data_IF_730472741353
#
_entry.id   IF_730472741353
#
_cell.length_a   1.000
_cell.length_b   1.000
_cell.length_c   1.000
_cell.angle_alpha   90.00
_cell.angle_beta   90.00
_cell.angle_gamma   90.00
#
_symmetry.space_group_name_H-M   'P 1'
#
loop_
_entity.id
_entity.type
_entity.pdbx_description
1 polymer ?
#
# COMPACT_ATOMS: atom_id res chain seq x y z
N UNK A 1 6.16 9.36 -3.32
CA UNK A 1 6.57 8.15 -3.91
C UNK A 1 5.27 7.82 -5.03
N UNK A 2 4.14 8.67 -4.72
CA UNK A 2 2.87 7.95 -6.12
C UNK A 2 3.25 8.48 -7.05
N UNK A 3 3.88 9.95 -7.17
CA UNK A 3 4.26 10.78 -8.66
C UNK A 3 5.09 9.70 -9.17
N UNK A 4 6.21 9.21 -8.44
CA UNK A 4 7.23 8.14 -9.10
C UNK A 4 6.70 6.96 -9.71
N UNK A 5 5.89 6.42 -8.91
CA UNK A 5 4.81 5.51 -9.75
C UNK A 5 4.49 5.53 -10.79
N UNK A 6 3.68 6.64 -10.52
CA UNK A 6 2.83 6.84 -12.09
C UNK A 6 4.03 7.37 -13.20
N UNK A 7 5.08 8.53 -12.93
CA UNK A 7 6.45 7.89 -13.71
C UNK A 7 6.53 6.23 -14.98
N UNK A 8 6.65 5.93 -13.70
CA UNK A 8 7.24 4.93 -13.69
C UNK A 8 6.48 3.62 -14.67
N UNK A 9 5.09 3.94 -14.47
CA UNK A 9 4.05 3.10 -15.20
C UNK A 9 3.82 3.95 -16.52
N UNK A 10 3.48 5.14 -16.43
CA UNK A 10 3.75 5.81 -17.84
C UNK A 10 4.79 5.10 -18.82
N UNK A 11 6.37 5.58 -18.01
CA UNK A 11 7.01 4.73 -19.02
C UNK A 11 6.77 3.63 -19.42
N UNK A 12 6.19 2.94 -19.10
CA UNK A 12 5.97 1.25 -19.55
C UNK A 12 4.79 1.08 -20.35
N UNK A 13 3.90 2.34 -20.86
CA UNK A 13 2.83 2.30 -21.55
C UNK A 13 1.68 2.56 -20.86
N UNK A 14 1.59 2.51 -19.52
CA UNK A 14 0.25 2.81 -18.83
C UNK A 14 -0.76 4.14 -19.16
N UNK A 15 -1.90 3.88 -19.39
CA UNK A 15 -2.50 4.95 -19.34
C UNK A 15 -3.06 5.27 -17.58
N UNK A 16 -2.79 6.73 -17.26
CA UNK A 16 -2.90 7.30 -15.86
C UNK A 16 -4.21 7.77 -15.34
N UNK A 17 -5.05 7.54 -14.55
CA UNK A 17 -6.19 8.14 -13.85
C UNK A 17 -5.42 8.42 -12.24
N UNK A 18 -4.43 9.67 -11.75
CA UNK A 18 -4.67 9.98 -10.54
C UNK A 18 -5.09 10.78 -9.51
N UNK A 19 -5.48 10.05 -7.85
CA UNK A 19 -6.36 10.61 -7.28
C UNK A 19 -5.76 10.71 -5.85
N UNK A 20 -6.08 12.33 -5.71
CA UNK A 20 -6.04 12.66 -4.09
C UNK A 20 -6.80 13.88 -4.10
N UNK A 21 -6.25 14.71 -2.97
CA UNK A 21 -7.32 16.02 -2.55
C UNK A 21 -6.61 16.99 -3.33
N UNK A 22 -5.23 17.23 -3.52
CA UNK A 22 -5.13 18.98 -3.91
C UNK A 22 -4.98 18.45 -5.44
N UNK A 23 -5.57 19.60 -6.25
CA UNK A 23 -5.70 19.83 -7.56
C UNK A 23 -4.17 20.23 -8.43
N UNK A 24 -3.82 21.28 -7.73
CA UNK A 24 -2.57 21.78 -8.49
C UNK A 24 -1.48 20.58 -8.18
N UNK A 25 -1.33 19.40 -6.59
CA UNK A 25 -0.34 18.20 -6.67
C UNK A 25 -1.13 17.31 -7.94
N UNK A 26 -2.31 16.77 -8.22
CA UNK A 26 -2.31 16.42 -9.36
C UNK A 26 -2.06 16.83 -10.83
N UNK A 27 -2.57 17.77 -10.68
CA UNK A 27 -1.74 18.47 -12.07
C UNK A 27 -0.20 18.42 -12.61
N UNK A 28 0.73 18.68 -11.63
CA UNK A 28 1.83 18.58 -11.10
C UNK A 28 2.19 17.12 -11.22
N UNK A 29 1.49 16.06 -10.89
CA UNK A 29 1.78 15.12 -11.02
C UNK A 29 1.84 14.18 -12.42
N UNK A 30 0.58 14.59 -13.06
CA UNK A 30 -0.11 14.61 -14.12
C UNK A 30 0.99 14.80 -15.38
N UNK A 31 1.27 16.10 -15.48
CA UNK A 31 2.68 16.63 -16.27
C UNK A 31 3.92 15.77 -16.30
N UNK A 32 4.67 15.09 -15.17
CA UNK A 32 5.31 14.57 -14.69
C UNK A 32 5.18 13.51 -14.94
N UNK A 33 3.96 12.76 -15.03
CA UNK A 33 4.00 11.15 -15.67
C UNK A 33 3.99 11.32 -17.18
N UNK A 34 3.33 12.48 -17.72
CA UNK A 34 3.10 12.79 -19.02
C UNK A 34 4.52 12.74 -19.58
N UNK A 35 5.45 13.63 -19.18
CA UNK A 35 6.57 14.28 -19.37
C UNK A 35 7.61 12.69 -19.72
N UNK A 36 6.94 11.30 -19.43
CA UNK A 36 7.73 10.50 -19.06
C UNK A 36 6.84 9.41 -19.96
N UNK A 37 6.19 9.28 -20.66
CA UNK A 37 5.14 8.54 -21.84
C UNK A 37 5.99 8.18 -22.47
N UNK A 38 5.64 6.51 -22.80
CA UNK A 38 6.39 5.87 -23.62
C UNK A 38 5.60 5.84 -25.01
N UNK A 39 4.86 6.21 -25.19
CA UNK A 39 3.53 6.36 -26.44
C UNK A 39 3.11 7.90 -26.11
N UNK A 40 3.65 9.32 -26.34
CA UNK A 40 2.72 10.12 -26.12
C UNK A 40 1.88 10.61 -26.60
N UNK A 41 1.39 9.71 -28.03
CA UNK A 41 0.37 9.94 -28.60
C UNK A 41 -0.61 9.27 -28.12
N UNK A 42 -0.58 8.67 -27.76
CA UNK A 42 -1.81 7.46 -27.80
C UNK A 42 -1.78 7.21 -26.21
N UNK A 43 -1.24 7.77 -25.31
CA UNK A 43 -0.99 7.28 -24.13
C UNK A 43 -2.20 8.74 -23.16
N UNK A 44 -3.24 7.75 -22.19
CA UNK A 44 -4.19 9.29 -21.89
C UNK A 44 -3.74 9.08 -20.51
N UNK A 45 -4.06 10.51 -19.79
CA UNK A 45 -3.76 10.92 -18.16
C UNK A 45 -4.70 11.83 -17.73
N UNK A 46 -5.30 11.72 -16.42
CA UNK A 46 -6.26 12.46 -16.04
C UNK A 46 -5.93 12.41 -14.82
N UNK A 47 -6.62 13.07 -14.10
CA UNK A 47 -6.75 13.19 -12.50
C UNK A 47 -8.32 13.08 -12.10
N UNK A 48 -8.51 12.46 -10.73
CA UNK A 48 -9.82 12.92 -10.14
C UNK A 48 -9.48 13.48 -8.48
N UNK A 49 -9.97 14.49 -8.29
CA UNK A 49 -9.86 15.19 -6.82
C UNK A 49 -10.78 14.59 -6.04
N UNK A 50 -10.37 14.29 -5.04
CA UNK A 50 -11.59 13.30 -4.10
C UNK A 50 -10.27 12.92 -2.65
N UNK A 51 -11.68 12.69 -1.66
CA UNK A 51 -10.85 12.70 -0.04
C UNK A 51 -11.03 11.18 -0.31
N UNK A 52 -10.08 10.76 -0.29
CA UNK A 52 -10.08 8.96 -0.56
C UNK A 52 -10.69 7.88 1.07
N UNK A 53 -10.74 9.04 1.42
CA UNK A 53 -11.10 8.23 3.33
C UNK A 53 -12.62 8.18 3.07
N UNK A 54 -13.39 9.02 2.49
CA UNK A 54 -14.97 8.69 2.05
C UNK A 54 -15.11 7.53 1.36
N UNK A 55 -15.79 6.81 1.71
CA UNK A 55 -16.69 5.87 1.14
C UNK A 55 -17.49 6.22 -0.07
N UNK A 56 -18.62 6.99 0.03
CA UNK A 56 -19.09 7.87 -1.30
C UNK A 56 -18.00 8.51 -2.06
N UNK A 57 -16.94 8.99 -1.66
CA UNK A 57 -15.56 8.73 -2.88
C UNK A 57 -15.29 7.79 -3.47
N UNK A 58 -14.92 6.55 -2.67
CA UNK A 58 -14.55 5.84 -3.71
C UNK A 58 -15.72 5.18 -4.43
N UNK A 59 -16.49 5.28 -4.55
CA UNK A 59 -17.99 5.11 -5.26
C UNK A 59 -18.15 5.87 -6.29
N UNK A 60 -17.88 7.09 -6.06
CA UNK A 60 -17.34 8.25 -7.31
C UNK A 60 -16.54 8.33 -8.44
N UNK A 61 -14.91 7.82 -7.32
CA UNK A 61 -13.74 7.39 -8.22
C UNK A 61 -14.03 6.06 -9.30
N UNK A 62 -14.55 5.16 -8.61
CA UNK A 62 -14.46 3.96 -9.65
C UNK A 62 -15.71 4.25 -10.74
N UNK A 63 -16.71 4.90 -10.37
CA UNK A 63 -17.99 5.45 -11.45
C UNK A 63 -16.74 6.42 -12.47
N UNK A 64 -16.13 7.15 -11.98
CA UNK A 64 -15.37 8.34 -13.05
C UNK A 64 -14.21 7.90 -13.87
N UNK A 65 -13.54 6.65 -12.83
CA UNK A 65 -12.39 5.72 -13.75
C UNK A 65 -13.06 4.69 -14.81
N UNK A 66 -14.04 4.07 -14.58
CA UNK A 66 -14.83 3.49 -15.71
C UNK A 66 -15.47 4.18 -16.60
N UNK A 67 -15.84 4.99 -16.41
CA UNK A 67 -16.20 5.99 -18.00
C UNK A 67 -15.34 6.62 -18.33
N UNK A 68 -14.39 7.16 -17.56
CA UNK A 68 -12.90 7.79 -18.54
C UNK A 68 -12.28 6.84 -19.17
N UNK A 69 -12.49 5.55 -18.83
CA UNK A 69 -11.96 4.32 -19.50
C UNK A 69 -12.78 3.43 -20.54
N UNK A 70 -13.63 4.36 -21.14
CA UNK A 70 -14.85 3.45 -22.28
C UNK A 70 -16.06 2.61 -21.19
N UNK A 71 -16.09 2.98 -20.36
CA UNK A 71 -17.19 2.14 -19.71
C UNK A 71 -16.56 0.44 -19.22
N UNK A 72 -15.12 0.58 -19.21
CA UNK A 72 -14.45 -0.49 -18.53
C UNK A 72 -13.46 -0.40 -17.26
N UNK A 73 -13.71 -1.23 -16.30
CA UNK A 73 -13.07 -0.55 -15.21
C UNK A 73 -11.29 -0.63 -15.12
N UNK A 74 -10.38 0.25 -14.43
CA UNK A 74 -8.94 -0.23 -14.84
C UNK A 74 -8.50 -1.64 -14.31
N UNK A 75 -7.25 -1.62 -14.96
CA UNK A 75 -6.85 -3.14 -14.72
C UNK A 75 -5.98 -3.12 -13.59
N UNK A 76 -5.34 -1.93 -13.34
CA UNK A 76 -4.42 -2.02 -12.08
C UNK A 76 -5.07 -1.04 -11.42
N UNK A 77 -5.39 -1.17 -10.06
CA UNK A 77 -5.88 -0.32 -9.09
C UNK A 77 -4.93 -0.17 -8.14
N UNK A 78 -4.23 1.06 -7.64
CA UNK A 78 -3.09 0.93 -6.54
C UNK A 78 -3.66 1.78 -5.47
N UNK A 79 -3.89 1.17 -3.93
CA UNK A 79 -4.18 2.63 -2.91
C UNK A 79 -2.90 2.87 -2.42
N UNK A 80 -2.39 4.22 -2.91
CA UNK A 80 -1.13 4.38 -2.40
C UNK A 80 -1.17 5.83 -1.27
N UNK A 81 -2.34 6.22 -0.96
CA UNK A 81 -3.05 7.25 0.14
C UNK A 81 -2.41 6.67 1.20
N UNK A 82 -1.92 7.39 1.76
CA UNK A 82 -1.41 6.97 3.68
C UNK A 82 -0.93 8.56 4.21
N UNK A 83 -0.50 9.01 5.42
CA UNK A 83 0.02 9.66 6.14
C UNK A 83 0.62 9.41 7.36
N UNK A 84 1.35 9.50 8.06
CA UNK A 84 1.54 9.03 9.58
C UNK A 84 1.86 10.34 10.50
N UNK A 85 1.21 9.81 11.80
CA UNK A 85 1.43 11.12 12.88
C UNK A 85 1.69 10.25 13.77
N UNK A 86 3.50 10.65 14.06
CA UNK A 86 4.01 9.71 15.41
C UNK A 86 4.02 10.22 16.26
N UNK A 87 4.13 9.69 17.43
CA UNK A 87 3.65 10.30 18.69
C UNK A 87 3.61 9.19 19.62
N UNK A 88 4.14 9.49 20.98
CA UNK A 88 3.85 8.94 22.38
C UNK A 88 2.85 8.60 22.35
N UNK A 89 1.85 7.10 22.55
CA UNK A 89 0.38 6.35 22.39
C UNK A 89 -0.78 7.02 23.63
N UNK A 90 -0.06 7.74 24.65
CA UNK A 90 -0.35 8.79 26.00
C UNK A 90 -0.96 9.86 25.68
N UNK A 91 0.01 10.51 24.22
CA UNK A 91 -0.39 11.99 24.23
C UNK A 91 -1.12 12.36 23.35
N UNK A 92 -1.69 10.75 22.38
CA UNK A 92 -2.19 10.75 21.04
C UNK A 92 -4.01 10.71 20.93
N UNK A 93 -4.33 11.93 21.05
CA UNK A 93 -5.93 12.44 20.72
C UNK A 93 -6.89 10.76 20.01
N UNK A 94 -8.04 10.80 20.76
CA UNK A 94 -8.54 10.00 20.07
C UNK A 94 -8.63 10.23 18.68
N UNK A 95 -8.99 11.04 18.34
CA UNK A 95 -8.98 11.65 16.59
C UNK A 95 -8.12 11.58 15.96
N UNK A 96 -6.59 11.88 16.60
CA UNK A 96 -5.85 11.42 16.01
C UNK A 96 -5.79 10.07 15.39
N UNK A 97 -5.98 8.97 16.44
CA UNK A 97 -6.42 7.63 15.84
C UNK A 97 -6.93 7.09 15.52
N UNK A 98 -8.79 7.39 15.62
CA UNK A 98 -9.08 7.60 13.91
C UNK A 98 -9.03 8.09 13.01
N UNK A 99 -8.08 9.07 12.70
CA UNK A 99 -8.00 9.53 11.21
C UNK A 99 -6.42 8.87 10.56
N UNK A 100 -6.10 8.08 11.95
CA UNK A 100 -5.29 7.10 11.35
C UNK A 100 -5.27 5.92 10.69
N UNK A 101 -6.36 5.07 10.97
CA UNK A 101 -7.30 3.91 10.81
C UNK A 101 -8.08 4.82 9.63
N UNK A 102 -8.78 5.92 9.95
CA UNK A 102 -9.50 6.36 7.89
C UNK A 102 -8.54 6.39 7.12
N UNK A 103 -7.66 6.84 7.15
CA UNK A 103 -6.64 7.38 6.18
C UNK A 103 -5.96 6.02 5.75
N UNK A 104 -4.96 5.31 6.22
CA UNK A 104 -4.31 4.48 6.10
C UNK A 104 -4.71 2.95 6.37
N UNK A 105 -6.31 2.71 6.75
CA UNK A 105 -6.94 1.58 6.91
C UNK A 105 -7.84 1.58 5.63
N UNK A 106 -9.15 2.31 6.22
CA UNK A 106 -10.58 2.39 5.67
C UNK A 106 -10.28 3.06 4.08
N UNK A 107 -9.19 4.10 3.74
CA UNK A 107 -9.56 4.79 2.23
C UNK A 107 -9.20 3.50 1.65
N UNK A 108 -7.91 2.63 1.81
CA UNK A 108 -7.59 1.32 0.81
C UNK A 108 -8.57 0.58 0.99
N UNK A 109 -9.38 0.03 1.99
CA UNK A 109 -10.08 -1.15 2.38
C UNK A 109 -11.72 -0.46 1.44
N UNK A 110 -11.98 0.41 1.45
CA UNK A 110 -13.64 1.23 0.22
C UNK A 110 -12.93 0.60 -1.12
N UNK A 111 -12.04 1.61 -1.42
CA UNK A 111 -11.32 1.29 -2.78
C UNK A 111 -11.03 0.08 -3.04
N UNK A 112 -10.29 -1.17 -2.44
CA UNK A 112 -10.19 -2.41 -2.48
C UNK A 112 -11.73 -2.88 -2.75
N UNK A 113 -12.91 -3.07 -1.73
CA UNK A 113 -14.23 -3.56 -1.91
C UNK A 113 -14.86 -3.29 -3.17
N UNK A 114 -14.82 -1.48 -3.23
CA UNK A 114 -15.36 -0.95 -4.94
C UNK A 114 -14.67 -1.92 -6.27
N UNK A 115 -13.65 -1.79 -5.96
CA UNK A 115 -12.92 -2.36 -7.47
C UNK A 115 -12.89 -3.66 -7.09
N UNK A 116 -12.88 -4.54 -6.43
CA UNK A 116 -13.67 -5.67 -6.48
C UNK A 116 -14.94 -6.32 -6.82
N UNK A 117 -15.84 -5.29 -6.43
CA UNK A 117 -17.16 -5.41 -6.92
C UNK A 117 -17.11 -4.87 -8.28
N UNK A 118 -16.99 -4.01 -8.68
CA UNK A 118 -16.84 -3.28 -10.60
C UNK A 118 -15.87 -4.40 -11.03
N UNK A 119 -14.89 -5.42 -10.79
CA UNK A 119 -14.29 -6.35 -11.58
C UNK A 119 -15.65 -7.63 -11.74
N UNK A 120 -16.06 -7.88 -10.30
CA UNK A 120 -16.35 -9.58 -10.21
C UNK A 120 -18.32 -9.32 -10.68
N UNK A 121 -18.79 -8.12 -10.42
CA UNK A 121 -19.97 -7.65 -11.01
C UNK A 121 -20.15 -6.04 -11.12
N UNK A 122 -19.70 -6.25 -12.59
CA UNK A 122 -19.96 -4.93 -13.24
C UNK A 122 -21.20 -4.91 -13.80
N UNK A 123 -21.96 -3.72 -14.04
CA UNK A 123 -23.24 -3.40 -13.97
C UNK A 123 -23.62 -3.72 -15.52
N UNK A 124 -22.39 -3.70 -16.56
CA UNK A 124 -22.59 -4.37 -17.99
C UNK A 124 -22.05 -5.52 -18.48
N UNK A 125 -22.23 -5.98 -18.48
CA UNK A 125 -21.64 -7.77 -18.78
C UNK A 125 -20.66 -6.96 -19.61
N UNK A 126 -19.48 -7.71 -19.55
CA UNK A 126 -18.11 -8.29 -20.31
C UNK A 126 -17.95 -8.10 -21.94
N UNK A 127 -18.06 -7.60 -22.33
CA UNK A 127 -18.02 -8.32 -24.26
C UNK A 127 -17.75 -9.41 -24.45
N UNK A 128 -18.35 -9.93 -24.88
CA UNK A 128 -17.81 -11.83 -25.54
C UNK A 128 -16.32 -12.49 -25.87
N UNK A 129 -15.82 -10.98 -26.90
CA UNK A 129 -14.35 -11.45 -27.14
C UNK A 129 -13.48 -10.98 -25.74
N UNK A 130 -13.77 -10.44 -24.69
CA UNK A 130 -13.12 -10.52 -23.35
C UNK A 130 -13.68 -11.70 -22.90
N UNK A 131 -14.48 -12.92 -23.16
CA UNK A 131 -14.76 -14.06 -22.41
C UNK A 131 -14.27 -15.24 -23.33
N UNK A 132 -13.37 -15.10 -24.76
CA UNK A 132 -12.66 -15.93 -25.41
C UNK A 132 -11.06 -15.40 -25.63
N UNK A 133 -10.90 -14.35 -25.09
CA UNK A 133 -9.38 -14.36 -25.17
C UNK A 133 -8.87 -14.63 -23.95
N UNK A 134 -7.91 -16.47 -24.09
CA UNK A 134 -7.76 -16.97 -23.18
C UNK A 134 -6.73 -16.86 -21.91
N UNK A 135 -6.44 -15.67 -22.50
CA UNK A 135 -4.67 -14.89 -21.56
C UNK A 135 -4.88 -13.60 -21.48
N UNK A 136 -6.10 -12.64 -21.08
CA UNK A 136 -5.67 -11.44 -20.55
C UNK A 136 -5.12 -12.00 -18.77
N UNK A 137 -3.94 -10.45 -19.34
CA UNK A 137 -3.31 -10.63 -18.03
C UNK A 137 -4.11 -10.44 -16.61
N UNK A 138 -3.67 -10.74 -15.42
CA UNK A 138 -4.63 -10.94 -14.35
C UNK A 138 -4.96 -8.87 -13.65
N UNK A 139 -5.80 -8.96 -13.20
CA UNK A 139 -6.21 -7.55 -12.72
C UNK A 139 -5.24 -7.41 -11.41
N UNK A 140 -4.83 -6.10 -11.10
CA UNK A 140 -4.00 -6.00 -9.97
C UNK A 140 -4.90 -5.00 -8.83
N UNK A 141 -4.65 -5.88 -7.91
CA UNK A 141 -4.76 -5.17 -6.58
C UNK A 141 -3.84 -4.39 -6.00
N UNK A 142 -3.16 -3.39 -5.50
CA UNK A 142 -2.34 -3.23 -4.69
C UNK A 142 -2.24 -2.31 -3.45
N UNK A 143 -2.17 -2.56 -2.88
CA UNK A 143 -1.89 -1.97 -1.06
C UNK A 143 -0.28 -1.30 -0.66
N UNK A 144 -0.58 -0.17 -0.37
CA UNK A 144 0.63 0.44 0.07
C UNK A 144 0.76 0.54 1.88
N UNK A 145 1.09 -0.74 2.77
CA UNK A 145 1.65 -0.56 4.26
C UNK A 145 3.10 0.04 4.03
N UNK A 146 3.50 -0.25 5.05
CA UNK A 146 4.44 0.21 5.87
C UNK A 146 5.44 -0.81 6.40
N UNK A 147 7.00 -0.73 6.80
CA UNK A 147 7.83 -1.17 7.67
C UNK A 147 7.29 -1.85 8.97
N UNK A 148 6.82 -1.16 9.60
CA UNK A 148 6.05 -0.96 10.49
C UNK A 148 5.15 -1.45 10.85
N UNK A 149 4.67 -2.20 9.70
CA UNK A 149 3.16 -3.18 9.96
C UNK A 149 4.42 -4.66 10.54
N UNK A 150 5.44 -4.65 10.56
CA UNK A 150 6.27 -5.90 10.78
C UNK A 150 6.73 -5.80 12.17
N UNK A 151 6.90 -4.61 12.38
CA UNK A 151 7.72 -4.19 13.91
C UNK A 151 7.13 -3.10 14.42
N UNK A 152 7.08 -3.37 15.86
CA UNK A 152 6.61 -2.30 17.03
C UNK A 152 7.84 -1.34 17.42
N UNK A 153 7.34 -0.07 17.38
CA UNK A 153 8.77 0.99 17.70
C UNK A 153 7.59 2.11 18.25
N UNK A 154 8.37 2.25 19.52
CA UNK A 154 7.78 3.33 20.15
C UNK A 154 7.57 5.08 19.32
N UNK A 155 6.53 4.94 19.36
CA UNK A 155 6.17 6.32 18.54
C UNK A 155 5.64 6.49 17.55
N UNK A 156 5.52 4.93 16.69
CA UNK A 156 4.04 4.41 16.02
C UNK A 156 3.02 3.66 16.41
N UNK A 157 2.87 3.66 17.84
CA UNK A 157 1.37 3.17 18.12
C UNK A 157 0.09 3.79 17.23
N UNK A 158 -0.04 5.28 17.19
CA UNK A 158 -1.04 5.89 16.41
C UNK A 158 -0.99 5.02 14.92
N UNK A 159 0.15 5.00 14.23
CA UNK A 159 0.05 4.09 12.74
C UNK A 159 0.77 2.86 12.69
N UNK A 160 1.07 2.57 13.87
CA UNK A 160 1.07 0.93 12.85
C UNK A 160 0.19 -0.16 12.87
N UNK A 161 -0.70 0.34 13.94
CA UNK A 161 -1.84 -0.87 13.72
C UNK A 161 -2.82 -0.61 12.38
N UNK A 162 -2.53 0.77 11.95
CA UNK A 162 -3.56 0.45 10.48
C UNK A 162 -2.41 0.17 9.58
N UNK A 163 -1.23 0.24 9.69
CA UNK A 163 -1.11 -0.60 8.22
C UNK A 163 -0.48 -2.09 8.54
N UNK A 164 -0.50 -2.41 9.65
CA UNK A 164 -0.88 -3.84 10.00
C UNK A 164 -1.99 -4.43 9.73
N UNK A 165 -3.15 -3.32 9.47
CA UNK A 165 -4.59 -4.11 9.48
C UNK A 165 -4.64 -4.24 7.97
N UNK A 166 -3.47 -3.09 6.71
CA UNK A 166 -3.51 -3.40 5.24
C UNK A 166 -2.94 -4.97 5.24
N UNK A 167 -2.24 -4.81 5.62
CA UNK A 167 -1.29 -6.61 5.83
C UNK A 167 -2.28 -7.87 5.98
N UNK A 168 -3.19 -7.80 7.19
CA UNK A 168 -3.84 -8.55 7.48
C UNK A 168 -5.47 -8.80 6.35
N UNK A 169 -5.63 -7.36 5.92
CA UNK A 169 -6.79 -7.09 4.73
C UNK A 169 -6.04 -8.26 3.25
N UNK A 170 -4.90 -7.36 3.24
CA UNK A 170 -4.60 -8.48 1.51
C UNK A 170 -4.45 -9.65 1.92
N UNK A 171 -3.70 -10.37 3.26
CA UNK A 171 -4.12 -11.91 3.15
C UNK A 171 -4.83 -12.45 3.22
N UNK A 172 -6.16 -11.65 3.66
CA UNK A 172 -7.31 -12.27 3.18
C UNK A 172 -7.95 -12.42 2.13
N UNK A 173 -7.66 -11.00 1.16
CA UNK A 173 -8.45 -10.66 -0.10
C UNK A 173 -7.90 -11.79 -1.03
N UNK A 174 -6.37 -12.30 -0.78
CA UNK A 174 -5.94 -13.04 -1.36
C UNK A 174 -6.07 -14.45 -1.83
N UNK A 175 -6.95 -14.94 -0.55
CA UNK A 175 -7.78 -16.11 0.16
C UNK A 175 -8.59 -16.20 -1.13
N UNK A 176 -9.12 -14.91 -0.73
CA UNK A 176 -10.62 -15.28 -1.34
C UNK A 176 -10.85 -14.77 -2.61
N UNK A 177 -10.26 -14.51 -3.17
CA UNK A 177 -9.66 -14.30 -4.86
C UNK A 177 -9.62 -15.23 -5.24
N UNK A 178 -9.29 -16.42 -4.70
CA UNK A 178 -9.08 -17.52 -5.13
C UNK A 178 -10.19 -18.51 -5.41
N UNK A 179 -10.96 -18.37 -4.65
CA UNK A 179 -12.66 -18.55 -4.94
C UNK A 179 -12.74 -17.67 -6.30
N UNK A 180 -12.70 -16.79 -6.86
CA UNK A 180 -13.23 -16.05 -8.02
C UNK A 180 -11.96 -16.44 -8.81
N UNK A 181 -11.06 -16.96 -8.74
CA UNK A 181 -10.30 -17.01 -10.12
C UNK A 181 -10.52 -18.49 -10.32
N UNK A 182 -10.60 -19.50 -9.14
CA UNK A 182 -11.21 -20.80 -9.60
C UNK A 182 -12.44 -21.01 -10.36
N UNK A 183 -13.50 -20.23 -9.86
CA UNK A 183 -14.97 -20.21 -10.48
C UNK A 183 -14.98 -19.85 -12.25
N UNK A 184 -14.23 -19.04 -12.41
CA UNK A 184 -14.11 -18.89 -14.07
C UNK A 184 -13.28 -19.82 -14.79
N UNK A 185 -13.05 -21.42 -14.27
CA UNK A 185 -12.43 -22.68 -14.54
C UNK A 185 -13.72 -23.46 -14.21
N UNK A 186 -14.98 -23.10 -13.19
CA UNK A 186 -15.82 -23.89 -13.38
C UNK A 186 -16.53 -24.43 -14.36
N UNK A 187 -17.08 -26.04 -14.70
CA UNK A 187 -18.25 -26.19 -15.39
C UNK A 187 -19.44 -26.26 -15.01
N UNK A 188 -19.96 -25.53 -13.51
CA UNK A 188 -21.19 -25.47 -12.43
C UNK A 188 -21.57 -24.10 -13.13
N UNK A 189 -23.16 -23.91 -13.72
CA UNK A 189 -23.52 -22.50 -14.20
C UNK A 189 -24.45 -22.11 -12.58
N UNK A 190 -24.20 -21.29 -12.13
CA UNK A 190 -25.21 -21.07 -10.98
C UNK A 190 -25.53 -19.55 -11.29
N UNK A 191 -25.28 -19.51 -12.66
CA UNK A 191 -26.34 -17.99 -13.21
C UNK A 191 -25.59 -17.00 -13.27
N UNK A 192 -25.11 -17.10 -12.37
CA UNK A 192 -23.65 -15.54 -12.00
C UNK A 192 -22.69 -16.08 -13.43
N UNK A 193 -22.28 -14.82 -13.91
CA UNK A 193 -20.90 -14.99 -15.30
C UNK A 193 -20.12 -14.45 -14.37
N UNK A 194 -19.04 -15.35 -14.26
CA UNK A 194 -17.62 -15.17 -13.73
C UNK A 194 -16.29 -14.03 -14.76
N UNK A 195 -15.86 -13.12 -14.28
CA UNK A 195 -15.28 -12.64 -14.92
C UNK A 195 -14.42 -13.18 -15.51
N UNK A 196 -13.90 -12.45 -16.83
CA UNK A 196 -13.17 -13.06 -17.46
C UNK A 196 -11.84 -12.91 -17.32
N UNK A 197 -11.17 -12.70 -16.32
CA UNK A 197 -9.86 -12.61 -16.03
C UNK A 197 -9.75 -12.75 -14.50
N UNK A 198 -8.35 -13.26 -13.98
CA UNK A 198 -7.95 -13.68 -12.84
C UNK A 198 -7.76 -12.40 -12.09
N UNK A 199 -7.77 -12.03 -10.89
CA UNK A 199 -7.36 -11.20 -9.58
C UNK A 199 -6.13 -11.35 -9.23
N UNK A 200 -4.64 -10.68 -9.08
CA UNK A 200 -3.98 -10.61 -8.46
C UNK A 200 -3.65 -9.38 -7.31
N UNK A 201 -3.69 -10.58 -5.84
CA UNK A 201 -3.13 -9.34 -4.55
C UNK A 201 -2.13 -8.73 -4.37
N UNK A 202 -1.46 -7.68 -4.15
CA UNK A 202 -0.28 -6.79 -3.64
C UNK A 202 -0.06 -6.20 -2.77
N UNK A 203 1.06 -6.61 -1.87
CA UNK A 203 1.52 -5.11 -0.96
C UNK A 203 2.98 -5.08 -0.82
N UNK A 204 2.86 -3.27 -0.80
CA UNK A 204 3.85 -2.54 -0.98
C UNK A 204 4.21 -2.46 0.84
N UNK A 205 5.69 -2.74 1.00
CA UNK A 205 6.64 -2.13 2.46
C UNK A 205 7.03 -1.01 2.25
N UNK A 206 6.82 0.15 2.23
CA UNK A 206 8.14 0.80 2.05
C UNK A 206 8.97 1.26 3.50
N UNK A 207 9.71 1.92 3.73
CA UNK A 207 10.72 1.98 4.70
C UNK A 207 10.87 3.76 4.78
N UNK A 208 11.71 3.75 5.20
CA UNK A 208 11.42 5.50 5.38
C UNK A 208 12.03 6.01 4.09
N UNK A 209 11.28 7.07 3.54
CA UNK A 209 11.19 7.62 2.49
C UNK A 209 11.72 9.24 2.63
N UNK A 210 12.26 9.91 2.15
CA UNK A 210 13.06 10.95 2.10
C UNK A 210 11.63 11.77 1.40
N UNK A 211 10.84 12.20 1.94
CA UNK A 211 9.58 12.90 0.72
C UNK A 211 9.28 14.42 1.96
N UNK A 212 7.89 15.21 1.42
CA UNK A 212 7.58 16.04 2.18
C UNK A 212 6.95 15.52 3.05
N UNK A 213 6.05 14.42 2.96
CA UNK A 213 5.85 13.70 4.59
C UNK A 213 6.35 13.07 5.07
N UNK A 214 7.69 12.83 5.20
CA UNK A 214 8.79 12.41 6.06
C UNK A 214 9.01 13.94 7.04
N UNK A 215 9.50 15.19 6.32
CA UNK A 215 9.36 16.24 6.87
C UNK A 215 8.52 16.80 7.83
N UNK A 216 7.38 16.15 7.86
CA UNK A 216 6.15 16.98 8.32
C UNK A 216 6.24 15.90 9.31
N UNK A 217 6.09 14.48 9.53
CA UNK A 217 6.69 13.66 10.63
C UNK A 217 7.51 13.64 11.42
N UNK A 218 9.08 14.33 10.93
CA UNK A 218 9.66 14.77 11.64
C UNK A 218 9.35 15.80 12.47
N UNK A 219 8.48 16.93 12.46
CA UNK A 219 8.01 18.04 13.07
C UNK A 219 7.19 17.46 15.05
N UNK A 220 6.58 16.12 14.53
CA UNK A 220 6.09 15.93 15.71
C UNK A 220 6.48 14.33 16.45
N UNK A 221 7.78 13.53 15.80
CA UNK A 221 8.34 12.39 16.23
C UNK A 221 8.95 13.02 17.00
N UNK A 222 8.63 11.85 18.09
CA UNK A 222 9.25 12.05 19.82
C UNK A 222 10.66 11.77 19.84
N UNK A 223 11.70 12.21 20.77
CA UNK A 223 13.57 11.71 19.78
C UNK A 223 13.67 10.77 20.12
N UNK A 224 12.93 9.44 21.24
CA UNK A 224 12.76 8.11 21.63
C UNK A 224 12.85 7.47 20.01
N UNK A 225 11.83 8.15 19.24
CA UNK A 225 11.70 7.23 17.63
C UNK A 225 12.89 7.63 16.62
N UNK A 226 13.21 8.98 16.78
CA UNK A 226 14.64 9.53 16.09
C UNK A 226 15.84 9.07 15.96
N UNK A 227 16.20 8.22 17.64
CA UNK A 227 17.21 7.18 18.10
C UNK A 227 16.94 5.74 17.38
N UNK A 228 15.65 5.39 17.53
CA UNK A 228 15.25 4.62 17.09
C UNK A 228 15.55 3.96 15.56
N UNK A 229 15.47 5.14 14.86
CA UNK A 229 15.30 5.20 13.48
C UNK A 229 16.75 5.69 12.79
N UNK A 230 17.41 6.12 13.72
CA UNK A 230 19.12 6.72 13.33
C UNK A 230 19.81 6.37 12.25
N UNK A 231 19.97 4.90 12.36
CA UNK A 231 20.69 3.65 11.37
C UNK A 231 19.23 3.42 10.44
N UNK A 232 18.51 3.44 9.97
CA UNK A 232 17.18 3.16 9.22
C UNK A 232 17.93 3.80 7.53
N UNK A 233 17.70 2.30 6.94
CA UNK A 233 18.17 2.88 5.32
C UNK A 233 17.16 3.73 4.59
N UNK A 234 17.57 5.28 4.00
CA UNK A 234 16.61 6.08 3.93
C UNK A 234 17.10 5.85 2.44
N UNK A 235 15.93 6.07 1.74
CA UNK A 235 15.54 6.08 0.48
C UNK A 235 14.98 7.20 -0.16
N UNK A 236 15.05 7.61 -1.69
CA UNK A 236 14.05 8.57 -2.14
C UNK A 236 12.91 8.38 -2.93
N UNK A 237 11.83 8.88 -2.78
CA UNK A 237 10.80 8.44 -3.49
C UNK A 237 10.74 7.49 -4.71
N UNK A 238 11.65 7.82 -5.71
CA UNK A 238 11.82 7.53 -6.78
C UNK A 238 12.51 5.88 -6.57
N UNK A 239 13.52 5.61 -5.83
CA UNK A 239 14.29 4.08 -5.41
C UNK A 239 13.12 3.35 -4.94
N UNK A 240 12.25 4.00 -4.13
CA UNK A 240 11.25 3.07 -3.17
C UNK A 240 10.00 2.88 -4.28
N UNK A 241 10.04 4.02 -5.21
CA UNK A 241 8.69 3.34 -6.05
C UNK A 241 9.57 1.98 -7.34
N UNK A 242 10.67 2.26 -7.47
CA UNK A 242 11.38 1.00 -8.47
C UNK A 242 11.57 0.17 -7.76
N UNK A 243 11.79 -0.07 -6.39
CA UNK A 243 11.65 -1.41 -5.70
C UNK A 243 9.82 -1.98 -6.02
N UNK A 244 8.92 -0.88 -5.80
CA UNK A 244 7.39 -1.50 -6.12
C UNK A 244 6.97 -2.11 -6.89
N UNK A 245 7.65 -1.59 -8.41
CA UNK A 245 7.26 -1.93 -9.54
C UNK A 245 8.12 -3.09 -9.68
N UNK A 246 8.91 -3.11 -9.63
CA UNK A 246 10.06 -4.35 -9.80
C UNK A 246 9.54 -5.42 -9.12
N UNK A 247 9.34 -5.55 -7.80
CA UNK A 247 8.44 -6.49 -6.97
C UNK A 247 7.26 -7.07 -7.69
N UNK A 248 6.02 -5.74 -8.08
CA UNK A 248 4.94 -6.33 -8.98
C UNK A 248 5.52 -6.97 -10.59
N UNK A 249 6.18 -6.41 -11.21
CA UNK A 249 6.71 -7.09 -12.50
C UNK A 249 7.57 -8.40 -12.26
N UNK A 250 7.74 -8.87 -10.86
CA UNK A 250 8.18 -10.45 -10.22
C UNK A 250 6.99 -11.17 -9.87
N UNK A 251 5.99 -10.79 -9.64
CA UNK A 251 4.92 -11.19 -9.20
C UNK A 251 4.73 -11.78 -7.77
N UNK A 252 5.65 -10.88 -6.70
CA UNK A 252 5.68 -10.77 -5.40
C UNK A 252 4.10 -10.20 -5.01
N UNK A 253 4.01 -10.94 -3.97
CA UNK A 253 2.56 -10.59 -2.73
C UNK A 253 3.30 -9.73 -2.32
N UNK A 254 4.29 -9.71 -1.50
CA UNK A 254 4.85 -9.08 -0.20
C UNK A 254 6.07 -8.14 -0.99
N UNK A 255 5.78 -6.82 -1.30
CA UNK A 255 7.28 -6.42 -1.80
C UNK A 255 7.90 -4.97 -0.67
N UNK A 256 9.18 -5.72 0.15
CA UNK A 256 9.43 -4.73 0.90
C UNK A 256 10.66 -4.25 -0.51
N UNK A 257 10.33 -2.60 0.34
CA UNK A 257 11.59 -1.79 -0.92
C UNK A 257 13.20 -1.40 -0.42
N UNK A 258 13.27 -1.74 0.71
CA UNK A 258 15.15 -2.19 0.93
C UNK A 258 15.34 -3.53 1.81
N UNK A 259 16.42 -3.72 1.75
CA UNK A 259 17.23 -4.53 2.46
C UNK A 259 16.66 -5.10 3.95
N UNK A 260 16.56 -3.97 4.81
CA UNK A 260 16.16 -4.17 6.12
C UNK A 260 14.44 -4.12 6.16
N UNK A 261 13.60 -3.97 5.50
CA UNK A 261 12.11 -4.15 5.22
C UNK A 261 12.06 -5.31 4.99
N UNK A 262 13.20 -6.46 3.84
CA UNK A 262 12.95 -7.61 3.50
C UNK A 262 13.23 -8.36 5.04
N UNK A 263 14.27 -8.42 5.60
CA UNK A 263 14.38 -9.07 6.96
C UNK A 263 13.53 -8.78 8.03
N UNK A 264 12.71 -8.02 8.44
CA UNK A 264 11.57 -7.34 9.26
C UNK A 264 10.67 -8.29 8.37
N UNK A 265 9.99 -8.40 7.03
CA UNK A 265 9.42 -9.07 6.16
C UNK A 265 9.69 -10.77 6.70
N UNK A 266 10.86 -11.24 6.25
CA UNK A 266 11.05 -12.58 6.92
C UNK A 266 10.78 -13.11 8.53
N UNK A 267 11.14 -11.66 9.34
CA UNK A 267 10.80 -12.96 10.39
C UNK A 267 9.46 -12.19 10.94
N UNK A 268 8.58 -11.78 10.23
CA UNK A 268 7.16 -11.82 10.67
C UNK A 268 5.83 -12.75 9.29
N UNK A 269 6.57 -12.99 8.35
CA UNK A 269 5.94 -13.73 7.55
C UNK A 269 4.41 -14.45 8.25
N UNK A 270 4.83 -15.64 9.28
CA UNK A 270 3.80 -16.34 9.69
C UNK A 270 3.07 -17.15 8.70
N UNK A 271 1.91 -17.55 8.34
CA UNK A 271 1.21 -17.75 6.86
C UNK A 271 0.88 -17.01 6.31
N UNK A 272 1.38 -15.79 6.24
CA UNK A 272 1.67 -15.19 4.85
C UNK A 272 2.37 -15.33 3.36
N UNK A 273 1.70 -15.22 2.62
CA UNK A 273 2.24 -16.42 1.32
C UNK A 273 3.86 -15.77 1.26
N UNK A 274 4.58 -16.77 0.72
CA UNK A 274 6.00 -16.49 0.52
C UNK A 274 6.20 -16.26 -1.00
N UNK A 275 7.16 -15.22 -1.26
CA UNK A 275 7.20 -14.56 -2.92
C UNK A 275 8.33 -16.20 -3.23
N UNK A 276 9.12 -16.15 -2.50
CA UNK A 276 10.27 -17.46 -2.74
C UNK A 276 9.66 -18.32 -1.84
N UNK A 277 9.49 -19.55 -1.86
CA UNK A 277 9.21 -20.53 -0.88
C UNK A 277 10.89 -21.15 -0.05
N UNK A 278 11.11 -21.26 -0.72
CA UNK A 278 12.67 -21.48 -0.60
C UNK A 278 13.51 -20.42 0.28
N UNK A 279 13.71 -19.33 -0.19
CA UNK A 279 14.34 -18.73 0.29
C UNK A 279 13.75 -17.96 1.78
N UNK A 280 12.06 -17.48 1.99
CA UNK A 280 11.14 -16.60 2.09
C UNK A 280 11.36 -18.13 3.76
N UNK A 281 11.55 -19.43 2.99
CA UNK A 281 11.43 -19.72 4.65
C UNK A 281 12.99 -19.96 5.54
N UNK A 282 13.93 -20.04 4.26
CA UNK A 282 15.32 -20.18 5.02
C UNK A 282 15.50 -18.85 6.09
N UNK A 283 14.72 -17.40 5.17
CA UNK A 283 15.06 -16.30 5.74
C UNK A 283 13.89 -15.86 6.80
N UNK A 284 13.12 -16.58 6.77
CA UNK A 284 12.27 -16.56 8.52
C UNK A 284 12.77 -17.43 9.37
N UNK A 285 13.82 -18.71 8.95
CA UNK A 285 14.14 -19.32 10.18
C UNK A 285 15.47 -18.13 10.69
N UNK A 286 15.88 -17.76 10.14
CA UNK A 286 17.55 -17.21 10.21
C UNK A 286 17.12 -15.41 10.90
N UNK A 287 15.87 -14.99 10.49
CA UNK A 287 15.65 -13.67 11.34
C UNK A 287 14.41 -14.12 12.44
N UNK A 288 14.00 -15.69 12.74
CA UNK A 288 13.51 -15.38 14.22
C UNK A 288 15.09 -15.51 15.03
N UNK A 289 15.94 -15.91 15.29
CA UNK A 289 17.40 -15.88 15.70
C UNK A 289 17.86 -14.32 15.63
N UNK A 290 17.67 -13.64 14.61
CA UNK A 290 18.23 -12.16 14.69
C UNK A 290 17.04 -11.04 15.51
N UNK A 291 15.88 -12.04 15.55
CA UNK A 291 14.81 -11.47 16.84
C UNK A 291 15.14 -11.62 18.29
N UNK A 292 15.68 -12.41 18.74
CA UNK A 292 16.74 -12.54 20.22
C UNK A 292 16.99 -11.75 20.52
N UNK A 293 17.83 -10.95 19.24
CA UNK A 293 18.72 -9.93 19.78
C UNK A 293 18.18 -8.72 19.59
N UNK A 294 17.82 -8.31 18.28
CA UNK A 294 16.85 -7.03 17.88
C UNK A 294 16.00 -6.78 19.02
N UNK A 295 15.07 -7.45 19.52
CA UNK A 295 13.83 -6.93 20.41
C UNK A 295 14.96 -6.71 21.96
N UNK A 296 15.44 -7.32 22.47
CA UNK A 296 15.99 -7.07 23.71
C UNK A 296 17.11 -5.75 23.33
N UNK A 297 17.57 -5.08 22.71
CA UNK A 297 18.31 -3.91 21.75
C UNK A 297 17.18 -2.93 21.29
N UNK A 298 16.75 -2.81 21.04
CA UNK A 298 15.49 -1.99 20.61
C UNK A 298 15.03 -1.48 22.01
N UNK A 299 14.20 -2.58 22.91
CA UNK A 299 14.10 -2.03 24.35
C UNK A 299 14.90 -1.72 24.94
N UNK A 300 16.67 -1.90 25.17
CA UNK A 300 17.55 -1.49 26.03
C UNK A 300 17.95 0.25 25.61
N UNK A 301 17.44 -0.01 24.36
CA UNK A 301 17.55 1.50 23.85
C UNK A 301 16.18 2.30 24.44
N UNK A 302 15.18 1.92 23.91
CA UNK A 302 13.97 2.98 24.80
C UNK A 302 14.02 2.98 26.11
N UNK A 303 14.77 2.00 27.26
CA UNK A 303 15.16 1.86 28.70
C UNK A 303 15.93 2.91 28.64
N UNK A 304 17.19 2.44 28.07
CA UNK A 304 18.29 3.80 28.31
C UNK A 304 17.90 5.21 28.29
N UNK A 305 16.76 5.31 27.11
CA UNK A 305 16.74 6.65 26.74
C UNK A 305 15.51 7.27 27.71
N UNK A 306 14.48 6.73 28.37
CA UNK A 306 13.82 6.34 29.70
C UNK A 306 14.87 6.89 30.73
N UNK A 307 15.48 6.22 31.09
CA UNK A 307 16.54 6.52 32.51
C UNK A 307 17.46 7.62 32.51
N UNK A 308 18.11 8.11 30.94
CA UNK A 308 19.08 9.25 31.02
C UNK A 308 17.98 10.74 30.92
N UNK A 309 16.77 10.65 30.25
CA UNK A 309 15.69 11.79 30.30
C UNK A 309 14.79 12.11 30.97
N UNK A 310 14.47 11.18 31.94
CA UNK A 310 13.43 11.12 32.59
C UNK A 310 12.20 10.89 32.17
N UNK A 311 10.47 11.10 33.03
CA UNK A 311 9.42 11.24 32.14
C UNK A 311 9.18 11.98 31.35
N UNK A 312 8.81 11.22 29.91
CA UNK A 312 8.20 12.45 28.75
C UNK A 312 7.25 13.34 29.72
N UNK A 313 7.70 15.11 29.40
CA UNK A 313 6.61 15.73 29.22
C UNK A 313 5.14 15.39 28.14
N UNK A 314 3.82 15.42 28.93
CA UNK A 314 2.76 15.55 28.86
C UNK A 314 2.77 16.72 27.80
N UNK A 315 2.18 16.68 26.28
CA UNK A 315 1.84 17.81 25.43
C UNK A 315 0.52 18.05 25.57
N UNK A 316 0.03 18.83 26.08
CA UNK A 316 -1.23 19.03 26.21
C UNK A 316 -2.07 19.47 24.28
N UNK A 317 -1.16 20.00 23.84
CA UNK A 317 -1.47 20.40 22.31
C UNK A 317 -1.65 19.73 21.73
N UNK A 318 -1.62 18.47 21.84
CA UNK A 318 -1.85 16.81 20.77
C UNK A 318 -3.10 16.51 20.58
N UNK A 319 -4.27 17.32 21.44
CA UNK A 319 -5.42 17.23 21.54
C UNK A 319 -6.21 17.41 20.33
#
# INVERSE_FOLDING_TARGET
>A
MGKEIARLLSARGANLILVARTVKNLESAVEHARSHAKNPSTQRFTYISADVSSEAENTRIIAEATAWNNGRMPEIVWAVAGSSTPGLFVETSSDTLRRQMELNYFAAAYLAQKTLQAWWYPSKPYPAQEKSAVSESPRQLIFTSSAVAFVGLAGYSPYAPAKAAIRSLADGLRSEVQLYNAARRSKTSTGAQPAPFDVNIHVIFPGTILSPGFDNEEKTKHAVTRELESSDPKQTELQAATAAVQGLESGNFMTPTNWLVGLLRWGSLGSSQRNNIVLDTLGAWITTIVWLIMVPDLNSKVWGWGKKNGMPKFRKDAQ
#
